data_IF_100604901411
#
_entry.id   IF_100604901411
#
_cell.length_a   1.000
_cell.length_b   1.000
_cell.length_c   1.000
_cell.angle_alpha   90.00
_cell.angle_beta   90.00
_cell.angle_gamma   90.00
#
_symmetry.space_group_name_H-M   'P 1'
#
loop_
_entity.id
_entity.type
_entity.pdbx_description
1 polymer ?
#
# COMPACT_ATOMS: atom_id res chain seq x y z
N UNK A 1 -12.52 18.82 -21.80
CA UNK A 1 -12.99 18.68 -20.19
C UNK A 1 -12.88 16.37 -20.62
N UNK A 2 -11.86 16.31 -19.75
CA UNK A 2 -11.62 14.99 -19.35
C UNK A 2 -13.12 14.41 -18.79
N UNK A 3 -13.74 13.13 -19.29
CA UNK A 3 -14.87 12.73 -19.11
C UNK A 3 -14.13 12.10 -17.35
N UNK A 4 -14.83 12.88 -16.10
CA UNK A 4 -14.75 11.85 -14.82
C UNK A 4 -15.02 10.14 -14.43
N UNK A 5 -14.69 9.36 -14.61
CA UNK A 5 -14.61 8.09 -14.11
C UNK A 5 -15.62 8.17 -12.77
N UNK A 6 -17.09 7.84 -12.79
CA UNK A 6 -17.47 7.97 -11.33
C UNK A 6 -17.90 6.50 -10.89
N UNK A 7 -16.93 5.59 -10.24
CA UNK A 7 -17.06 4.69 -9.47
C UNK A 7 -18.39 4.43 -8.29
N UNK A 8 -19.17 3.61 -8.53
CA UNK A 8 -20.11 3.67 -8.12
C UNK A 8 -20.82 2.30 -7.04
N UNK A 9 -20.19 1.00 -7.45
CA UNK A 9 -19.66 0.00 -6.64
C UNK A 9 -18.85 0.23 -5.86
N UNK A 10 -19.15 -0.27 -4.49
CA UNK A 10 -17.75 -0.13 -3.36
C UNK A 10 -18.43 0.15 -2.06
N UNK A 11 -17.70 0.58 -0.72
CA UNK A 11 -18.09 0.72 0.08
C UNK A 11 -17.42 1.94 0.84
N UNK A 12 -17.89 3.20 1.24
CA UNK A 12 -17.44 3.89 1.90
C UNK A 12 -17.25 3.29 3.61
N UNK A 13 -16.62 2.70 4.56
CA UNK A 13 -16.49 2.74 5.84
C UNK A 13 -15.86 3.55 7.18
N UNK A 14 -17.11 3.93 7.43
CA UNK A 14 -17.39 5.43 8.39
C UNK A 14 -16.15 5.39 9.34
N UNK A 15 -15.16 4.84 9.46
CA UNK A 15 -15.06 5.45 11.17
C UNK A 15 -14.26 6.12 11.36
N UNK A 16 -14.15 6.27 12.79
CA UNK A 16 -13.79 7.23 14.04
C UNK A 16 -12.13 7.59 13.78
N UNK A 17 -11.31 8.60 13.50
CA UNK A 17 -10.02 9.11 14.10
C UNK A 17 -9.43 9.24 12.51
N UNK A 18 -10.02 10.33 11.53
CA UNK A 18 -9.11 11.05 10.67
C UNK A 18 -7.66 12.05 11.10
N UNK A 19 -6.60 11.73 10.68
CA UNK A 19 -5.37 12.53 11.14
C UNK A 19 -6.07 14.16 11.03
N UNK A 20 -5.65 14.76 11.77
CA UNK A 20 -5.58 16.50 11.58
C UNK A 20 -4.47 16.93 10.57
N UNK A 21 -4.70 17.58 9.79
CA UNK A 21 -3.72 18.47 8.77
C UNK A 21 -2.39 19.09 9.52
N UNK A 22 -1.89 18.47 10.48
CA UNK A 22 -0.80 18.65 11.29
C UNK A 22 0.11 17.67 11.08
N UNK A 23 1.70 18.13 11.10
CA UNK A 23 2.91 17.07 10.88
C UNK A 23 3.80 17.38 12.11
N UNK A 24 4.11 16.12 12.67
CA UNK A 24 4.71 15.94 13.75
C UNK A 24 5.99 15.14 13.16
N UNK A 25 7.18 16.00 13.58
CA UNK A 25 8.50 15.60 13.30
C UNK A 25 8.71 13.87 14.49
N UNK A 26 9.37 12.70 13.74
CA UNK A 26 9.49 11.89 14.69
C UNK A 26 10.87 11.47 14.43
N UNK A 27 11.64 11.71 15.62
CA UNK A 27 13.28 11.92 15.62
C UNK A 27 14.38 10.33 14.78
N UNK A 28 14.62 10.79 14.13
CA UNK A 28 16.39 9.83 13.90
C UNK A 28 17.02 9.19 14.59
N UNK A 29 16.26 8.33 15.83
CA UNK A 29 17.14 7.41 16.71
C UNK A 29 16.42 6.54 17.14
N UNK A 30 17.91 5.27 17.46
CA UNK A 30 17.29 3.63 17.51
C UNK A 30 17.54 3.00 16.50
N UNK A 31 16.57 2.14 16.48
CA UNK A 31 17.00 0.49 15.84
C UNK A 31 15.59 0.99 14.55
N UNK A 32 16.27 0.99 13.31
CA UNK A 32 15.25 0.83 12.12
C UNK A 32 15.27 -0.77 11.64
N UNK A 33 14.47 -1.03 11.12
CA UNK A 33 14.32 -2.44 10.97
C UNK A 33 13.75 -2.20 9.02
N UNK A 34 14.42 -2.99 8.36
CA UNK A 34 14.27 -3.20 6.81
C UNK A 34 13.72 -4.77 6.57
N UNK A 35 12.15 -4.76 6.40
CA UNK A 35 12.04 -6.47 6.10
C UNK A 35 11.82 -6.72 4.63
N UNK A 36 12.72 -7.96 4.00
CA UNK A 36 12.14 -8.37 3.21
C UNK A 36 10.96 -9.14 2.82
N UNK A 37 9.98 -9.53 4.41
CA UNK A 37 9.01 -9.95 4.16
C UNK A 37 7.67 -9.09 3.46
N UNK A 38 8.20 -7.78 3.42
CA UNK A 38 6.80 -6.57 2.78
C UNK A 38 7.10 -6.44 1.21
N UNK A 39 8.75 -7.23 0.62
CA UNK A 39 8.10 -8.09 -0.83
C UNK A 39 7.62 -9.32 -1.44
N UNK A 40 6.66 -9.46 -1.64
CA UNK A 40 5.65 -10.63 -2.24
C UNK A 40 6.92 -11.57 -3.30
N UNK A 41 7.13 -12.63 -3.12
CA UNK A 41 7.86 -13.14 -3.90
C UNK A 41 9.79 -13.12 -4.03
N UNK A 42 9.69 -12.40 -3.26
CA UNK A 42 11.36 -11.91 -3.23
C UNK A 42 12.17 -13.04 -2.23
N UNK A 43 13.37 -13.44 -2.91
CA UNK A 43 14.45 -13.75 -1.93
C UNK A 43 15.74 -13.62 -1.83
N UNK A 44 15.57 -12.95 -0.81
CA UNK A 44 16.78 -11.74 -0.26
C UNK A 44 18.34 -12.55 -0.65
N UNK A 45 19.43 -12.01 -1.02
CA UNK A 45 20.58 -12.14 -0.88
C UNK A 45 21.46 -11.02 -0.51
N UNK A 46 21.99 -11.22 0.75
CA UNK A 46 22.61 -10.14 1.68
C UNK A 46 23.70 -9.45 0.90
N UNK A 47 23.88 -8.65 1.06
CA UNK A 47 24.91 -7.40 0.50
C UNK A 47 25.99 -6.86 2.03
N UNK A 48 25.50 -7.20 3.17
CA UNK A 48 26.23 -6.57 4.39
C UNK A 48 25.80 -7.85 5.28
N UNK A 49 26.61 -7.58 6.39
CA UNK A 49 26.95 -8.75 7.57
C UNK A 49 26.27 -7.64 8.86
N UNK A 50 26.59 -8.34 10.32
CA UNK A 50 25.99 -7.69 11.28
C UNK A 50 27.46 -7.01 11.52
N UNK A 51 27.73 -5.79 12.10
CA UNK A 51 28.63 -4.70 12.77
C UNK A 51 29.35 -3.83 11.46
N UNK A 52 28.77 -4.29 10.19
CA UNK A 52 29.02 -3.38 9.10
C UNK A 52 28.32 -1.89 8.93
N UNK A 53 29.08 -0.91 9.13
CA UNK A 53 28.36 0.71 9.16
C UNK A 53 27.90 0.38 7.93
N UNK A 54 26.75 1.19 7.44
CA UNK A 54 26.06 1.91 6.38
C UNK A 54 26.10 3.07 6.80
N UNK A 55 25.52 3.94 5.12
CA UNK A 55 25.05 5.15 4.97
C UNK A 55 23.31 4.90 4.26
N UNK A 56 22.86 6.12 4.24
CA UNK A 56 21.88 6.31 3.52
C UNK A 56 21.89 5.87 2.44
N UNK A 57 20.73 4.83 1.58
CA UNK A 57 21.31 4.73 0.33
C UNK A 57 22.39 3.69 -0.12
N UNK A 58 23.34 2.66 1.04
CA UNK A 58 23.76 1.84 1.01
C UNK A 58 23.44 0.36 0.71
N UNK A 59 23.38 -0.63 -0.24
CA UNK A 59 22.64 -1.81 -0.60
C UNK A 59 23.16 -2.75 0.96
N UNK A 60 21.90 -3.28 1.32
CA UNK A 60 21.78 -4.57 2.47
C UNK A 60 21.50 -5.60 1.89
N UNK A 61 20.54 -5.78 1.04
CA UNK A 61 21.08 -7.01 0.07
C UNK A 61 19.75 -7.05 -1.04
N UNK A 62 19.45 -7.90 -2.06
CA UNK A 62 19.21 -7.31 -3.48
C UNK A 62 18.13 -8.87 -3.47
N UNK A 63 17.43 -8.94 -4.39
CA UNK A 63 17.19 -10.14 -5.06
C UNK A 63 17.76 -11.02 -5.79
N UNK A 64 17.81 -12.32 -5.12
CA UNK A 64 19.05 -13.60 -5.54
C UNK A 64 18.29 -14.09 -7.60
N UNK A 65 17.13 -13.80 -7.62
CA UNK A 65 16.61 -14.47 -8.94
C UNK A 65 16.87 -12.38 -9.68
N UNK A 66 17.06 -11.94 -9.41
CA UNK A 66 16.99 -10.81 -10.08
C UNK A 66 18.00 -9.54 -9.59
N UNK A 67 19.38 -10.02 -9.44
CA UNK A 67 20.31 -9.07 -9.10
C UNK A 67 20.16 -7.53 -8.85
N UNK A 68 19.84 -7.40 -9.88
CA UNK A 68 19.34 -5.86 -10.27
C UNK A 68 18.81 -4.60 -9.50
N UNK A 69 17.99 -5.30 -8.68
CA UNK A 69 16.72 -5.00 -7.72
C UNK A 69 17.57 -5.15 -6.37
N UNK A 70 17.82 -4.13 -6.03
CA UNK A 70 18.71 -3.75 -4.52
C UNK A 70 17.55 -3.30 -3.67
N UNK A 71 17.78 -2.69 -2.43
CA UNK A 71 17.37 -2.77 -1.18
C UNK A 71 18.14 -1.88 -0.55
N UNK A 72 18.17 -0.58 -0.13
CA UNK A 72 18.81 0.09 0.36
C UNK A 72 18.53 0.81 1.64
N UNK A 73 19.56 0.94 2.54
CA UNK A 73 19.44 1.34 4.09
C UNK A 73 18.33 2.96 4.14
N UNK A 74 17.67 3.04 4.85
CA UNK A 74 17.15 3.99 5.08
C UNK A 74 17.41 5.10 6.30
N UNK A 75 18.61 4.78 6.75
CA UNK A 75 19.61 5.26 7.68
C UNK A 75 21.13 4.94 7.90
N UNK A 76 21.84 6.15 7.99
CA UNK A 76 23.16 6.01 8.63
C UNK A 76 23.28 5.31 9.75
N UNK A 77 24.26 4.09 10.14
CA UNK A 77 24.82 3.84 11.35
C UNK A 77 25.45 2.03 11.28
N UNK A 78 25.00 0.78 12.28
CA UNK A 78 25.54 -0.12 11.88
C UNK A 78 24.33 -1.29 11.87
N UNK A 79 24.53 -1.95 10.72
CA UNK A 79 24.05 -3.12 11.12
C UNK A 79 24.26 -4.05 12.35
N UNK A 80 22.92 -4.10 12.92
CA UNK A 80 23.02 -4.28 14.40
C UNK A 80 22.69 -5.74 14.56
N UNK A 81 21.99 -6.37 13.68
CA UNK A 81 21.39 -7.74 13.57
C UNK A 81 20.71 -8.08 12.50
N UNK A 82 20.67 -9.08 12.02
CA UNK A 82 20.10 -9.41 10.58
C UNK A 82 19.12 -10.85 11.41
N UNK A 83 17.71 -10.63 11.50
CA UNK A 83 16.87 -11.71 12.26
C UNK A 83 16.18 -12.65 11.07
N UNK A 84 16.40 -13.91 11.87
CA UNK A 84 16.38 -15.19 10.87
C UNK A 84 14.96 -15.77 11.80
N UNK A 85 13.95 -16.37 11.01
CA UNK A 85 13.58 -17.19 11.56
C UNK A 85 13.05 -18.80 10.67
N UNK A 86 12.05 -19.31 10.72
CA UNK A 86 12.44 -20.64 10.70
C UNK A 86 12.75 -21.07 9.10
N UNK A 87 13.65 -22.12 8.89
CA UNK A 87 14.17 -22.48 7.91
C UNK A 87 15.59 -21.29 7.19
N UNK A 88 16.12 -20.52 8.19
CA UNK A 88 16.64 -19.63 7.96
C UNK A 88 16.17 -18.17 7.04
N UNK A 89 15.00 -17.87 6.96
CA UNK A 89 14.09 -17.17 6.02
C UNK A 89 14.70 -16.03 7.50
N UNK A 90 14.84 -14.62 6.15
CA UNK A 90 15.48 -13.41 6.83
C UNK A 90 14.01 -12.43 6.95
N UNK A 91 14.09 -12.10 8.28
CA UNK A 91 12.55 -11.65 8.55
C UNK A 91 12.99 -9.94 8.51
N UNK A 92 14.38 -9.28 9.36
CA UNK A 92 14.46 -8.47 9.26
C UNK A 92 15.77 -7.79 9.46
N UNK A 93 16.24 -7.03 9.14
CA UNK A 93 17.70 -6.20 9.04
C UNK A 93 17.43 -4.94 9.72
N UNK A 94 18.17 -5.06 10.97
CA UNK A 94 18.46 -4.08 11.94
C UNK A 94 19.62 -3.11 12.04
N UNK A 95 18.84 -1.63 11.96
CA UNK A 95 20.36 -1.03 11.56
C UNK A 95 20.09 0.00 12.91
N UNK A 96 21.04 0.27 14.04
CA UNK A 96 21.04 0.61 14.99
C UNK A 96 21.32 2.20 14.31
N UNK A 97 20.88 3.27 14.16
CA UNK A 97 21.14 4.24 13.93
C UNK A 97 22.08 5.30 14.51
N UNK A 98 22.87 6.47 13.68
CA UNK A 98 23.99 7.11 14.20
C UNK A 98 23.15 8.62 14.54
N UNK A 99 22.08 8.67 13.88
CA UNK A 99 21.38 9.84 13.80
C UNK A 99 21.96 10.90 12.77
N UNK A 100 23.23 11.00 12.38
CA UNK A 100 23.35 11.72 11.39
C UNK A 100 23.15 11.73 9.75
N UNK A 101 22.36 10.96 9.48
CA UNK A 101 21.60 10.66 8.17
C UNK A 101 22.95 11.06 7.25
N UNK A 102 23.67 10.51 7.08
CA UNK A 102 24.71 10.92 6.35
C UNK A 102 24.33 9.94 4.99
N UNK A 103 24.39 10.20 3.90
CA UNK A 103 23.55 9.92 3.00
C UNK A 103 24.97 9.89 1.30
N UNK A 104 25.07 8.45 0.70
CA UNK A 104 25.52 7.72 -0.30
C UNK A 104 25.20 9.02 -1.59
N UNK A 105 26.32 9.66 -2.11
CA UNK A 105 25.90 10.37 -3.60
C UNK A 105 25.75 9.27 -4.31
N UNK A 106 24.83 10.08 -5.09
CA UNK A 106 24.60 9.41 -6.57
C UNK A 106 24.72 10.17 -7.71
N UNK A 107 25.63 10.23 -9.04
CA UNK A 107 26.34 11.25 -10.36
C UNK A 107 24.89 11.31 -11.10
N UNK A 108 23.89 12.01 -10.92
CA UNK A 108 22.85 12.24 -11.93
C UNK A 108 23.22 13.53 -12.70
N UNK A 109 22.95 12.98 -13.92
CA UNK A 109 22.33 14.18 -15.41
C UNK A 109 21.61 14.59 -14.74
N UNK A 110 20.85 16.08 -15.62
CA UNK A 110 20.00 16.85 -16.01
C UNK A 110 19.30 15.62 -16.73
N UNK A 111 17.66 15.52 -16.24
CA UNK A 111 16.58 14.83 -17.00
C UNK A 111 16.54 14.56 -18.10
N UNK A 112 16.80 15.93 -18.86
CA UNK A 112 16.69 16.07 -20.27
C UNK A 112 17.96 15.50 -20.93
N UNK A 113 19.01 15.22 -20.60
CA UNK A 113 20.24 14.65 -20.79
C UNK A 113 20.22 13.08 -20.64
N UNK A 114 19.16 12.93 -20.20
CA UNK A 114 19.28 11.02 -19.52
C UNK A 114 18.47 10.06 -20.96
N UNK A 115 18.61 8.83 -20.90
CA UNK A 115 18.02 7.62 -21.65
C UNK A 115 17.36 7.29 -20.27
N UNK A 116 16.07 6.80 -21.19
CA UNK A 116 15.34 5.35 -20.53
C UNK A 116 16.31 4.14 -19.88
N UNK A 117 17.50 4.19 -20.23
CA UNK A 117 18.04 3.03 -19.29
C UNK A 117 18.78 3.76 -18.65
N UNK A 118 19.16 5.11 -18.62
CA UNK A 118 19.61 5.93 -17.30
C UNK A 118 18.88 5.88 -16.31
N UNK A 119 17.55 6.28 -16.28
CA UNK A 119 16.64 6.73 -15.38
C UNK A 119 16.55 5.42 -14.84
N UNK A 120 16.20 4.02 -15.58
CA UNK A 120 15.98 2.63 -14.87
C UNK A 120 17.31 1.99 -14.51
N UNK A 121 18.58 2.41 -14.62
CA UNK A 121 19.51 1.96 -13.96
C UNK A 121 19.53 2.93 -12.70
N UNK A 122 19.47 4.25 -12.88
CA UNK A 122 19.49 4.88 -11.26
C UNK A 122 18.34 4.54 -10.33
N UNK A 123 17.34 4.14 -10.78
CA UNK A 123 16.24 3.23 -9.73
C UNK A 123 16.39 2.44 -8.97
N UNK A 124 17.14 1.30 -10.02
CA UNK A 124 17.37 0.17 -9.45
C UNK A 124 18.73 0.10 -8.68
N UNK A 125 19.30 1.50 -8.81
CA UNK A 125 20.79 1.43 -7.58
C UNK A 125 20.98 1.65 -6.52
N UNK A 126 19.62 3.31 -6.87
CA UNK A 126 19.01 3.78 -5.70
C UNK A 126 18.09 2.54 -4.91
N UNK A 127 17.55 1.77 -4.93
CA UNK A 127 16.67 1.49 -4.72
C UNK A 127 15.33 1.56 -4.63
N UNK A 128 15.05 2.79 -5.38
CA UNK A 128 13.64 3.12 -5.76
C UNK A 128 13.15 1.92 -7.04
N UNK A 129 13.65 1.46 -7.43
CA UNK A 129 12.57 0.37 -8.36
C UNK A 129 12.13 -0.66 -7.38
N UNK A 130 12.20 -1.07 -6.07
CA UNK A 130 11.44 -1.56 -5.12
C UNK A 130 10.05 -0.85 -4.63
N UNK A 131 10.08 0.09 -5.26
CA UNK A 131 8.56 0.61 -5.42
C UNK A 131 7.62 0.36 -6.24
N UNK A 132 8.18 0.22 -7.32
CA UNK A 132 7.37 -0.22 -8.38
C UNK A 132 6.97 -1.18 -8.46
N UNK A 133 5.12 -1.72 -8.47
CA UNK A 133 4.70 -2.72 -8.32
C UNK A 133 4.42 -2.95 -9.84
N UNK A 134 4.46 -4.46 -10.22
CA UNK A 134 3.99 -4.87 -11.69
C UNK A 134 2.60 -5.61 -11.27
N UNK A 135 1.26 -5.49 -12.32
CA UNK A 135 0.22 -6.39 -12.48
C UNK A 135 0.29 -6.81 -13.85
N UNK A 136 0.27 -8.54 -14.05
CA UNK A 136 -0.15 -9.22 -13.21
C UNK A 136 0.60 -9.55 -12.23
N UNK A 137 -0.01 -10.43 -11.16
CA UNK A 137 0.74 -11.26 -9.81
C UNK A 137 1.04 -9.73 -8.73
N UNK A 138 1.37 -8.87 -9.25
CA UNK A 138 1.31 -8.24 -7.68
C UNK A 138 2.50 -7.97 -6.58
N UNK A 139 3.81 -7.98 -7.62
CA UNK A 139 5.03 -7.62 -7.15
C UNK A 139 5.87 -7.03 -7.77
N UNK A 140 7.42 -6.88 -7.14
CA UNK A 140 7.96 -5.37 -8.04
C UNK A 140 7.93 -5.62 -9.15
N UNK A 141 7.92 -5.28 -9.75
CA UNK A 141 8.38 -5.04 -11.57
C UNK A 141 9.52 -5.88 -11.99
N UNK A 142 9.83 -6.32 -12.91
CA UNK A 142 10.47 -7.54 -13.67
C UNK A 142 10.90 -6.04 -14.23
N UNK A 143 12.29 -5.80 -13.88
CA UNK A 143 12.96 -4.52 -15.09
C UNK A 143 13.28 -5.83 -16.75
N UNK A 144 12.98 -6.37 -17.03
CA UNK A 144 12.93 -7.13 -18.25
C UNK A 144 11.91 -7.25 -18.76
N UNK A 145 10.95 -6.74 -18.27
CA UNK A 145 9.53 -6.80 -18.81
C UNK A 145 8.92 -5.05 -19.34
N UNK A 146 8.38 -5.48 -20.47
CA UNK A 146 7.91 -4.07 -21.01
C UNK A 146 6.50 -3.65 -20.71
N UNK A 147 6.29 -3.12 -20.03
CA UNK A 147 4.50 -2.41 -19.35
C UNK A 147 3.85 -1.65 -20.33
N UNK A 148 3.44 -1.52 -20.29
CA UNK A 148 2.08 -0.96 -21.41
C UNK A 148 2.03 0.22 -20.74
N UNK A 149 2.54 0.77 -19.68
CA UNK A 149 2.34 2.14 -18.82
C UNK A 149 3.08 2.06 -17.35
N UNK A 150 3.05 3.17 -16.96
CA UNK A 150 3.26 3.56 -15.20
C UNK A 150 1.78 4.29 -14.93
N UNK A 151 1.22 3.31 -13.88
CA UNK A 151 -0.25 4.08 -12.81
C UNK A 151 0.21 4.33 -11.81
N UNK A 152 -0.54 5.82 -11.57
CA UNK A 152 -0.19 6.55 -10.58
C UNK A 152 -1.55 7.11 -10.05
N UNK A 153 -1.59 6.33 -8.65
CA UNK A 153 -2.91 7.22 -8.02
C UNK A 153 -2.56 8.26 -7.28
N UNK A 154 -3.25 9.56 -7.15
CA UNK A 154 -3.03 10.55 -6.26
C UNK A 154 -3.76 10.74 -5.04
N UNK A 155 -4.75 9.86 -5.04
CA UNK A 155 -5.57 10.10 -3.59
C UNK A 155 -5.65 8.04 -3.50
N UNK A 156 -6.00 8.11 -2.39
CA UNK A 156 -6.41 6.69 -1.26
C UNK A 156 -7.79 7.42 -0.89
N UNK A 157 -9.01 6.22 -1.04
CA UNK A 157 -9.98 5.85 -0.90
C UNK A 157 -10.31 4.92 0.25
N UNK A 158 -9.46 4.45 0.76
CA UNK A 158 -9.34 3.74 1.89
C UNK A 158 -9.80 4.11 3.25
N UNK A 159 -10.70 3.74 3.99
CA UNK A 159 -10.78 4.08 5.61
C UNK A 159 -9.52 5.02 6.14
N UNK A 160 -9.67 6.05 6.93
CA UNK A 160 -8.74 7.01 7.24
C UNK A 160 -7.88 7.27 6.60
N UNK A 161 -7.90 7.39 5.17
CA UNK A 161 -6.66 7.17 3.86
C UNK A 161 -5.98 8.49 4.41
N UNK A 162 -4.32 8.99 3.78
CA UNK A 162 -4.02 10.01 3.96
C UNK A 162 -4.03 11.20 2.89
N UNK A 163 -4.40 12.43 3.14
CA UNK A 163 -4.94 13.36 2.24
C UNK A 163 -3.30 13.71 1.26
N UNK A 164 -3.43 12.97 0.35
CA UNK A 164 -1.77 13.39 -0.13
C UNK A 164 -2.08 14.79 -0.91
N UNK A 165 -3.05 15.83 -1.10
CA UNK A 165 -3.03 16.99 -1.50
C UNK A 165 -2.38 17.57 -0.19
N UNK A 166 -2.83 17.62 1.20
CA UNK A 166 -2.00 18.00 2.65
C UNK A 166 -0.17 17.28 2.59
N UNK A 167 -0.74 16.58 2.40
CA UNK A 167 1.14 15.64 1.95
C UNK A 167 2.04 16.06 0.96
N UNK A 168 1.54 16.56 0.01
CA UNK A 168 2.40 16.84 -0.85
C UNK A 168 2.58 18.44 -1.08
N UNK A 169 1.29 19.56 -0.69
CA UNK A 169 1.58 20.54 -0.93
C UNK A 169 2.39 21.76 -1.30
N UNK A 170 3.66 21.22 -0.86
CA UNK A 170 4.80 21.91 -0.89
C UNK A 170 5.90 21.04 -1.65
N UNK A 171 5.24 19.98 -1.99
CA UNK A 171 6.39 19.24 -3.10
C UNK A 171 6.55 19.32 -4.79
N UNK A 172 5.39 19.75 -5.17
CA UNK A 172 5.01 19.97 -6.34
C UNK A 172 6.15 19.72 -7.46
N UNK A 173 6.96 20.61 -7.16
CA UNK A 173 8.61 20.64 -7.83
C UNK A 173 9.11 19.15 -7.96
N UNK A 174 9.12 18.57 -6.70
CA UNK A 174 9.93 17.42 -6.91
C UNK A 174 8.82 16.15 -7.45
N UNK A 175 7.48 16.31 -7.38
CA UNK A 175 6.86 15.94 -8.50
C UNK A 175 6.97 15.52 -9.93
N UNK A 176 6.94 17.10 -10.23
CA UNK A 176 7.20 17.54 -11.51
C UNK A 176 8.51 16.48 -12.04
N UNK A 177 9.85 16.59 -11.47
CA UNK A 177 10.92 15.77 -11.47
C UNK A 177 10.65 14.53 -11.73
N UNK A 178 9.74 13.90 -10.93
CA UNK A 178 9.80 12.60 -10.49
C UNK A 178 8.90 12.27 -11.81
N UNK A 179 7.74 12.56 -12.45
CA UNK A 179 6.95 12.28 -13.44
C UNK A 179 7.47 12.74 -14.82
N UNK A 180 8.60 13.74 -14.78
CA UNK A 180 9.52 13.70 -15.97
C UNK A 180 10.53 12.06 -16.20
N UNK A 181 10.97 12.28 -14.96
CA UNK A 181 11.54 11.31 -15.03
C UNK A 181 11.21 9.78 -15.51
N UNK A 182 10.08 9.85 -14.96
CA UNK A 182 9.16 8.02 -15.27
C UNK A 182 8.91 8.75 -16.74
N UNK A 183 8.72 9.51 -16.94
CA UNK A 183 7.72 9.92 -18.49
C UNK A 183 8.82 9.60 -19.36
N UNK A 184 10.70 10.27 -19.16
CA UNK A 184 11.55 9.20 -19.87
C UNK A 184 12.07 8.04 -19.88
N UNK A 185 11.49 7.43 -19.09
CA UNK A 185 11.93 5.88 -19.03
C UNK A 185 10.44 5.10 -19.72
N UNK A 186 8.86 5.76 -19.53
CA UNK A 186 8.16 5.04 -20.25
C UNK A 186 7.92 5.94 -21.60
N UNK A 187 8.50 6.72 -22.62
CA UNK A 187 8.60 7.03 -23.23
C UNK A 187 7.30 7.85 -23.64
N UNK A 188 6.88 8.75 -22.34
CA UNK A 188 5.77 9.41 -22.29
C UNK A 188 4.34 8.80 -21.81
N UNK A 189 4.42 7.38 -21.36
CA UNK A 189 3.25 6.06 -21.51
C UNK A 189 3.23 6.44 -19.58
N UNK A 190 2.70 7.85 -18.77
CA UNK A 190 2.87 7.64 -17.45
C UNK A 190 1.08 8.00 -17.29
N UNK A 191 0.50 6.98 -16.52
CA UNK A 191 -0.92 8.05 -16.20
C UNK A 191 -0.96 8.50 -14.95
N UNK A 192 -1.72 9.55 -14.05
CA UNK A 192 -1.90 10.10 -13.40
C UNK A 192 -3.29 10.28 -13.19
N UNK A 193 -3.93 9.50 -12.06
CA UNK A 193 -5.59 9.96 -11.98
C UNK A 193 -5.58 10.68 -10.09
N UNK A 194 -6.50 11.74 -10.72
CA UNK A 194 -6.80 12.74 -9.61
C UNK A 194 -8.28 12.61 -9.62
N UNK A 195 -8.88 12.90 -8.34
CA UNK A 195 -10.14 13.47 -7.88
C UNK A 195 -10.28 15.13 -8.97
N UNK A 196 -11.70 15.18 -9.35
CA UNK A 196 -11.78 16.17 -10.03
C UNK A 196 -11.42 17.73 -9.10
N UNK A 197 -10.76 18.88 -10.12
CA UNK A 197 -9.94 19.73 -9.31
C UNK A 197 -9.12 19.43 -8.58
N UNK A 198 -8.24 18.62 -8.57
CA UNK A 198 -7.04 18.66 -7.91
C UNK A 198 -6.29 19.21 -8.04
N UNK A 199 -5.15 19.40 -7.34
CA UNK A 199 -4.11 20.44 -7.21
C UNK A 199 -2.60 20.07 -8.66
N UNK A 200 -2.96 18.30 -8.47
CA UNK A 200 -2.23 17.20 -9.18
C UNK A 200 -2.63 17.35 -10.90
N UNK A 201 -3.75 18.22 -11.14
CA UNK A 201 -3.73 18.50 -12.64
C UNK A 201 -3.24 19.37 -13.48
N UNK A 202 -2.04 19.82 -12.50
CA UNK A 202 -0.76 20.57 -12.90
C UNK A 202 0.11 20.26 -13.61
N UNK A 203 0.52 18.69 -12.99
CA UNK A 203 1.38 18.20 -13.62
C UNK A 203 1.59 17.89 -15.27
N UNK A 204 2.94 18.67 -15.44
CA UNK A 204 2.70 18.02 -16.78
C UNK A 204 3.53 16.77 -17.54
N UNK A 205 3.43 16.43 -18.76
CA UNK A 205 4.10 15.24 -19.43
C UNK A 205 3.17 13.87 -19.01
N UNK A 206 2.28 14.02 -18.67
CA UNK A 206 1.45 12.83 -18.04
C UNK A 206 0.14 12.40 -18.78
N UNK A 207 -0.71 11.25 -18.60
CA UNK A 207 -1.70 11.27 -19.28
C UNK A 207 -2.69 11.49 -17.98
N UNK A 208 -3.42 12.46 -18.10
CA UNK A 208 -4.37 12.75 -16.99
C UNK A 208 -5.80 11.84 -16.91
N UNK A 209 -6.17 11.69 -15.91
CA UNK A 209 -7.71 10.48 -15.82
C UNK A 209 -8.15 11.34 -14.39
N UNK A 210 -9.42 11.34 -14.92
CA UNK A 210 -10.22 12.06 -13.39
C UNK A 210 -11.09 11.02 -13.00
N UNK A 211 -10.87 10.60 -11.60
CA UNK A 211 -11.93 9.58 -11.10
C UNK A 211 -12.46 10.12 -9.75
N UNK A 212 -14.09 9.91 -9.38
CA UNK A 212 -14.90 10.36 -8.89
C UNK A 212 -15.88 9.23 -7.87
N UNK A 213 -16.17 9.19 -6.74
CA UNK A 213 -16.96 8.12 -6.56
C UNK A 213 -16.48 7.16 -4.36
N UNK A 214 -17.02 6.58 -4.79
CA UNK A 214 -17.10 5.54 -3.01
C UNK A 214 -15.56 4.57 -3.35
N UNK A 215 -14.98 3.93 -2.10
CA UNK A 215 -13.64 3.56 -2.03
C UNK A 215 -14.44 1.78 -3.08
N UNK A 216 -13.22 1.66 -3.45
CA UNK A 216 -12.25 1.64 -3.88
C UNK A 216 -12.04 2.92 -5.20
N UNK A 217 -12.67 3.31 -5.14
CA UNK A 217 -12.40 4.70 -6.47
C UNK A 217 -10.22 4.78 -6.70
N UNK A 218 -9.95 5.18 -5.29
CA UNK A 218 -8.94 5.15 -5.24
C UNK A 218 -7.41 4.78 -5.27
N UNK A 219 -8.27 2.97 -5.30
CA UNK A 219 -7.06 2.03 -5.50
C UNK A 219 -6.86 1.64 -7.08
N UNK A 220 -5.21 1.98 -7.42
CA UNK A 220 -4.89 1.62 -8.97
C UNK A 220 -5.12 0.48 -9.93
N UNK A 221 -5.51 -0.64 -9.14
CA UNK A 221 -6.25 -1.75 -9.77
C UNK A 221 -7.62 -1.40 -10.36
N UNK A 222 -8.54 -0.47 -9.97
CA UNK A 222 -9.55 0.00 -9.93
C UNK A 222 -9.44 1.26 -11.26
N UNK A 223 -8.77 1.90 -11.43
CA UNK A 223 -8.13 3.16 -11.83
C UNK A 223 -7.52 2.13 -13.57
N UNK A 224 -6.79 1.34 -13.19
CA UNK A 224 -6.27 0.56 -14.74
C UNK A 224 -7.66 -0.16 -15.02
N UNK A 225 -8.37 -0.73 -14.83
CA UNK A 225 -9.32 -1.45 -15.50
C UNK A 225 -10.26 -0.45 -15.84
N UNK A 226 -10.65 0.68 -15.66
CA UNK A 226 -11.64 1.28 -16.28
C UNK A 226 -10.46 2.33 -17.27
N UNK A 227 -9.32 2.36 -17.38
CA UNK A 227 -8.35 3.24 -17.94
C UNK A 227 -7.72 2.13 -19.45
N UNK A 228 -6.97 1.16 -19.13
CA UNK A 228 -6.46 0.42 -19.44
C UNK A 228 -6.47 -1.01 -19.31
N UNK A 229 -7.50 -2.22 -19.37
CA UNK A 229 -7.75 -3.51 -18.43
C UNK A 229 -6.40 -4.30 -19.12
N UNK A 230 -5.90 -5.09 -18.32
CA UNK A 230 -4.87 -6.42 -18.41
C UNK A 230 -5.00 -7.11 -18.81
N UNK A 231 -4.80 -7.76 -19.83
CA UNK A 231 -4.71 -9.52 -20.65
C UNK A 231 -3.87 -10.10 -20.45
N UNK A 232 -3.53 -11.43 -21.03
CA UNK A 232 -3.00 -11.97 -20.84
C UNK A 232 -1.76 -11.56 -21.58
N UNK A 233 -0.14 -11.64 -21.17
CA UNK A 233 0.95 -11.34 -21.76
C UNK A 233 1.05 -10.25 -21.62
N UNK A 234 0.50 -9.12 -21.08
CA UNK A 234 0.18 -7.87 -20.50
C UNK A 234 0.83 -7.57 -19.39
N UNK A 235 1.78 -6.06 -19.54
CA UNK A 235 2.52 -5.98 -18.26
C UNK A 235 2.03 -4.53 -17.68
N UNK A 236 1.38 -3.96 -16.66
CA UNK A 236 1.49 -2.70 -16.27
C UNK A 236 2.52 -2.40 -14.88
N UNK A 237 2.73 -1.08 -14.90
CA UNK A 237 3.54 -0.99 -13.48
C UNK A 237 2.83 0.46 -12.96
N UNK A 238 2.47 0.22 -11.59
CA UNK A 238 1.86 1.04 -10.33
C UNK A 238 3.25 1.72 -9.64
N UNK A 239 3.20 2.66 -8.95
CA UNK A 239 3.81 3.76 -8.25
C UNK A 239 2.87 4.15 -6.96
N UNK A 240 3.22 4.43 -6.11
CA UNK A 240 2.47 5.52 -5.25
C UNK A 240 3.02 7.05 -5.44
N UNK A 241 2.07 7.70 -5.48
CA UNK A 241 2.48 9.64 -5.61
C UNK A 241 3.38 9.63 -4.56
N UNK A 242 3.78 9.50 -3.40
CA UNK A 242 4.26 10.07 -2.77
C UNK A 242 5.95 9.48 -2.98
N UNK A 243 6.30 8.33 -3.53
CA UNK A 243 7.22 7.87 -3.93
C UNK A 243 8.08 8.30 -5.34
N UNK A 244 6.58 8.78 -6.17
CA UNK A 244 7.15 9.65 -7.65
C UNK A 244 7.43 10.99 -7.09
N UNK A 245 7.35 11.58 -5.56
CA UNK A 245 7.70 13.13 -5.29
C UNK A 245 9.42 12.23 -4.40
N UNK A 246 9.34 11.86 -3.79
CA UNK A 246 10.62 11.24 -3.18
C UNK A 246 11.91 10.88 -4.41
N UNK A 247 11.20 10.19 -5.57
CA UNK A 247 12.08 10.07 -6.88
C UNK A 247 12.83 11.28 -7.24
N UNK A 248 11.53 11.85 -7.62
CA UNK A 248 11.91 13.89 -7.86
C UNK A 248 12.90 14.43 -7.36
N UNK A 249 12.59 14.25 -6.01
CA UNK A 249 14.19 14.52 -4.95
C UNK A 249 15.12 14.21 -4.99
N UNK A 250 15.25 12.75 -5.31
CA UNK A 250 16.50 12.08 -5.52
C UNK A 250 17.26 12.90 -6.72
N UNK A 251 16.51 12.63 -8.30
CA UNK A 251 16.83 13.32 -9.25
C UNK A 251 17.20 14.76 -9.01
N UNK A 252 16.95 15.45 -8.03
CA UNK A 252 17.00 17.01 -8.25
C UNK A 252 18.43 17.35 -6.80
N UNK A 253 18.42 16.43 -6.02
CA UNK A 253 19.43 16.20 -5.09
C UNK A 253 21.01 15.58 -5.23
N UNK A 254 20.79 14.58 -6.04
CA UNK A 254 21.20 13.46 -6.34
C UNK A 254 21.07 12.40 -4.74
N UNK A 255 20.96 12.25 -3.57
CA UNK A 255 20.64 12.07 -2.52
C UNK A 255 19.69 11.37 -2.15
N UNK A 256 19.66 9.91 -1.09
CA UNK A 256 18.11 9.33 -0.82
C UNK A 256 17.14 10.31 0.31
N UNK A 257 16.52 10.57 0.18
CA UNK A 257 15.51 10.95 1.14
C UNK A 257 14.55 9.86 1.72
N UNK A 258 15.15 9.29 2.96
CA UNK A 258 14.17 8.15 3.19
C UNK A 258 13.01 8.59 4.22
N UNK A 259 12.68 10.50 4.51
CA UNK A 259 11.95 10.38 5.10
C UNK A 259 10.64 10.22 4.29
N UNK A 260 9.07 10.06 4.98
CA UNK A 260 8.08 10.33 4.44
C UNK A 260 6.89 10.82 5.93
N UNK A 261 5.79 10.94 4.56
CA UNK A 261 4.86 11.44 5.67
C UNK A 261 3.62 10.52 6.11
N UNK A 262 3.45 10.18 7.24
CA UNK A 262 2.51 8.90 7.34
C UNK A 262 1.38 9.61 8.23
N UNK A 263 -0.09 8.95 7.63
CA UNK A 263 -1.46 9.50 8.50
C UNK A 263 -1.45 8.67 10.04
N UNK A 264 -1.33 8.96 10.92
CA UNK A 264 -1.44 8.32 12.24
C UNK A 264 -3.15 8.67 12.97
N UNK A 265 -3.75 7.39 12.65
CA UNK A 265 -4.93 7.01 12.60
C UNK A 265 -5.72 6.02 13.58
N UNK A 266 -7.55 6.41 13.37
CA UNK A 266 -8.12 5.26 14.37
C UNK A 266 -8.83 6.03 15.62
N UNK A 267 -9.39 4.76 16.15
CA UNK A 267 -10.46 5.91 17.38
C UNK A 267 -9.81 5.63 18.55
N UNK A 268 -8.60 4.63 18.53
CA UNK A 268 -8.01 4.56 19.95
C UNK A 268 -6.04 5.33 19.76
N UNK A 269 -6.19 6.45 19.11
CA UNK A 269 -5.12 7.60 18.79
C UNK A 269 -5.85 8.80 19.17
N UNK A 270 -5.00 9.38 20.52
CA UNK A 270 -5.88 10.42 21.42
C UNK A 270 -4.96 11.72 20.25
N UNK A 271 -3.61 11.83 19.88
CA UNK A 271 -3.01 12.88 19.04
C UNK A 271 -3.54 12.00 17.90
N UNK A 272 -4.32 12.58 16.63
CA UNK A 272 -4.25 12.37 15.35
C UNK A 272 -3.67 13.37 14.66
N UNK A 273 -2.19 12.40 13.97
CA UNK A 273 -1.73 13.91 12.86
C UNK A 273 -0.97 12.93 11.71
N UNK A 274 0.17 13.83 11.14
CA UNK A 274 0.35 13.77 10.45
C UNK A 274 1.91 13.16 11.18
N UNK A 275 3.09 12.55 10.87
CA UNK A 275 4.23 11.59 11.37
C UNK A 275 5.10 12.14 10.20
N UNK A 276 6.23 13.12 9.78
CA UNK A 276 7.35 12.51 9.11
C UNK A 276 8.12 12.22 10.14
N UNK A 277 8.52 10.49 9.13
CA UNK A 277 9.44 9.95 9.58
C UNK A 277 10.21 8.95 8.86
N UNK A 278 10.91 8.67 9.47
CA UNK A 278 12.09 7.46 8.45
C UNK A 278 11.37 6.03 7.96
N UNK A 279 11.38 5.50 6.79
CA UNK A 279 10.95 4.35 6.50
C UNK A 279 11.92 3.29 7.82
N UNK A 280 10.84 2.34 8.11
CA UNK A 280 11.60 1.17 8.84
C UNK A 280 11.43 2.00 10.22
N UNK A 281 10.85 2.59 10.63
CA UNK A 281 10.75 2.83 11.94
C UNK A 281 10.01 1.98 12.74
N UNK A 282 10.36 2.03 14.37
CA UNK A 282 9.61 1.35 15.12
C UNK A 282 8.42 1.48 15.44
N UNK A 283 7.33 0.82 15.62
CA UNK A 283 5.78 1.15 15.79
C UNK A 283 5.82 2.00 16.79
N UNK A 284 6.62 1.08 18.19
CA UNK A 284 6.74 2.15 19.30
C UNK A 284 6.83 3.98 19.39
N UNK A 285 8.21 4.11 18.65
CA UNK A 285 8.37 5.57 18.32
C UNK A 285 7.05 6.67 17.61
N UNK A 286 6.47 5.72 16.79
CA UNK A 286 5.56 6.18 15.81
C UNK A 286 4.26 6.76 16.92
N UNK A 287 3.94 5.78 17.35
CA UNK A 287 2.62 6.25 18.37
C UNK A 287 3.06 6.22 19.53
N UNK A 288 4.14 6.58 20.27
CA UNK A 288 4.42 7.21 21.30
C UNK A 288 3.65 8.36 21.75
N UNK A 289 3.08 8.47 22.98
CA UNK A 289 2.09 9.21 23.42
C UNK A 289 1.25 9.34 23.05
N UNK A 290 0.12 9.03 21.73
CA UNK A 290 -0.09 9.19 21.09
C UNK A 290 -1.37 8.15 21.18
N UNK A 291 -1.08 7.13 22.00
CA UNK A 291 -2.28 6.09 22.28
C UNK A 291 -2.30 5.91 23.73
N UNK A 292 -3.50 5.45 24.30
CA UNK A 292 -3.27 5.29 25.91
C UNK A 292 -4.05 3.68 26.76
N UNK A 293 -4.53 3.61 25.53
CA UNK A 293 -5.58 2.41 25.43
C UNK A 293 -4.93 1.22 25.09
N UNK A 294 -4.97 0.02 26.40
CA UNK A 294 -3.96 -1.35 26.21
C UNK A 294 -4.48 -2.25 25.38
N UNK A 295 -5.99 -2.63 25.09
CA UNK A 295 -6.68 -3.51 24.44
C UNK A 295 -7.00 -2.87 22.95
N UNK A 296 -5.59 -3.07 21.85
CA UNK A 296 -5.64 -2.35 21.28
C UNK A 296 -5.18 -3.09 19.53
N UNK A 297 -5.16 -2.96 18.22
CA UNK A 297 -4.66 -3.42 17.65
C UNK A 297 -3.75 -2.42 16.28
N UNK A 298 -2.45 -2.51 16.52
CA UNK A 298 -1.59 -1.45 15.84
C UNK A 298 -1.49 -1.89 14.33
N UNK A 299 -1.68 -1.35 13.52
CA UNK A 299 -1.99 -1.67 11.99
C UNK A 299 -1.08 -0.36 11.64
N UNK A 300 0.01 -1.46 10.51
CA UNK A 300 0.83 -0.62 9.47
C UNK A 300 -0.04 -0.80 7.84
N UNK A 301 -0.36 0.22 8.11
CA UNK A 301 -1.68 0.81 7.39
C UNK A 301 -2.75 1.11 7.29
N UNK A 302 -3.88 1.21 6.03
CA UNK A 302 -5.35 0.93 6.70
C UNK A 302 -5.79 -0.43 6.86
N UNK A 303 -6.91 -0.18 7.34
CA UNK A 303 -7.77 -1.24 8.03
C UNK A 303 -8.40 -2.64 7.26
N UNK A 304 -8.06 -2.34 6.01
CA UNK A 304 -8.30 -3.28 5.18
C UNK A 304 -7.15 -4.23 4.21
N UNK A 305 -6.69 -3.47 3.96
CA UNK A 305 -4.87 -4.29 3.48
C UNK A 305 -3.73 -4.25 4.52
N UNK A 306 -3.99 -3.64 5.45
CA UNK A 306 -2.66 -3.50 6.22
C UNK A 306 -2.13 -4.32 7.41
N UNK A 307 -1.11 -4.45 7.72
CA UNK A 307 -0.33 -5.65 8.44
C UNK A 307 -0.65 -5.06 10.29
N UNK A 308 -1.21 -5.99 10.81
CA UNK A 308 -1.15 -6.36 12.14
C UNK A 308 0.83 -6.26 12.90
N UNK A 309 0.95 -5.26 13.73
CA UNK A 309 2.29 -4.98 14.19
C UNK A 309 1.85 -5.24 15.56
N UNK A 310 3.55 -5.62 16.34
CA UNK A 310 3.33 -5.48 17.36
C UNK A 310 4.15 -3.79 17.82
N UNK A 311 4.31 -3.30 19.00
CA UNK A 311 5.39 -2.23 19.18
C UNK A 311 6.54 -2.47 18.88
N UNK A 312 7.29 -3.60 18.52
CA UNK A 312 8.48 -3.67 18.78
C UNK A 312 8.67 -4.21 17.45
N UNK A 313 7.56 -4.26 16.66
CA UNK A 313 8.26 -4.35 14.90
C UNK A 313 8.16 -2.94 14.40
N UNK A 314 8.36 -2.98 13.01
CA UNK A 314 8.74 -2.13 11.95
C UNK A 314 7.40 -1.74 10.70
N UNK A 315 7.17 -0.25 10.84
CA UNK A 315 6.27 -0.01 9.82
C UNK A 315 6.59 -0.91 8.55
N UNK A 316 5.69 -1.09 7.38
CA UNK A 316 5.75 -1.89 6.32
C UNK A 316 6.52 -0.76 5.28
N UNK A 317 6.76 -1.18 4.45
CA UNK A 317 7.84 -0.14 2.98
C UNK A 317 6.76 0.51 2.05
N UNK A 318 5.35 -0.16 2.12
CA UNK A 318 4.71 0.39 1.39
C UNK A 318 3.68 1.30 1.64
N UNK A 319 3.72 1.57 3.33
CA UNK A 319 2.53 1.75 4.21
C UNK A 319 2.93 3.31 4.27
N UNK A 320 1.77 4.57 4.46
CA UNK A 320 1.78 5.39 3.99
C UNK A 320 1.11 5.73 5.28
N UNK A 321 -0.02 5.19 5.93
CA UNK A 321 -0.64 5.41 7.10
C UNK A 321 -0.17 4.45 8.10
N UNK A 322 -0.38 4.31 9.47
CA UNK A 322 -1.17 3.65 11.19
C UNK A 322 -2.23 3.86 11.16
N UNK A 323 -2.83 2.84 11.85
CA UNK A 323 -4.46 2.78 11.99
C UNK A 323 -4.24 1.68 13.71
N UNK A 324 -4.73 2.71 14.17
CA UNK A 324 -4.79 2.28 15.71
C UNK A 324 -6.59 2.11 16.47
N UNK A 325 -6.98 0.59 16.29
CA UNK A 325 -8.55 0.52 16.57
C UNK A 325 -8.30 -0.54 17.71
N UNK A 326 -9.70 -0.43 18.17
CA UNK A 326 -9.84 -1.56 19.35
C UNK A 326 -9.50 -3.01 19.22
N UNK A 327 -9.15 -3.65 19.42
CA UNK A 327 -8.82 -5.46 19.25
C UNK A 327 -10.29 -5.91 19.84
N UNK A 328 -10.53 -6.71 19.06
CA UNK A 328 -11.91 -7.15 19.02
C UNK A 328 -12.13 -8.57 19.25
N UNK A 329 -11.26 -8.97 20.41
CA UNK A 329 -11.54 -10.09 21.37
C UNK A 329 -12.47 -10.49 22.39
N UNK A 330 -13.29 -9.53 22.92
CA UNK A 330 -14.02 -9.49 23.80
C UNK A 330 -15.48 -9.98 22.87
N UNK A 331 -16.06 -10.90 24.22
CA UNK A 331 -17.32 -11.71 23.48
C UNK A 331 -18.67 -10.69 24.16
N UNK A 332 -19.25 -10.36 22.82
CA UNK A 332 -20.62 -9.38 23.01
C UNK A 332 -21.76 -10.24 23.26
N UNK A 333 -22.47 -10.11 24.44
CA UNK A 333 -23.96 -11.12 24.57
C UNK A 333 -24.84 -10.68 23.72
N UNK A 334 -24.84 -11.25 22.77
CA UNK A 334 -25.96 -11.33 21.75
C UNK A 334 -27.08 -10.76 22.19
N UNK A 335 -28.10 -10.64 23.28
CA UNK A 335 -29.16 -9.89 23.28
C UNK A 335 -29.37 -8.30 23.66
N UNK A 336 -27.68 -7.99 24.19
CA UNK A 336 -27.81 -6.88 24.29
C UNK A 336 -27.27 -5.82 23.40
N UNK A 337 -25.42 -5.94 22.97
CA UNK A 337 -24.41 -5.60 22.66
C UNK A 337 -24.31 -6.06 20.87
N UNK A 338 -24.67 -7.69 20.96
CA UNK A 338 -24.51 -8.74 19.97
C UNK A 338 -25.47 -8.63 18.89
N UNK A 339 -25.77 -9.49 18.08
CA UNK A 339 -26.37 -9.06 17.16
C UNK A 339 -27.98 -8.74 16.99
N UNK A 340 -28.54 -9.39 18.28
CA UNK A 340 -29.96 -9.10 18.76
C UNK A 340 -30.12 -7.78 19.12
N UNK A 341 -29.06 -6.99 19.53
CA UNK A 341 -29.23 -5.83 19.96
C UNK A 341 -29.84 -4.62 19.41
N UNK A 342 -29.74 -3.28 19.20
CA UNK A 342 -30.83 -2.43 18.85
C UNK A 342 -29.62 -2.04 17.55
N UNK A 343 -28.39 -1.99 17.56
CA UNK A 343 -26.71 -1.55 16.63
C UNK A 343 -26.88 -0.54 16.51
N UNK A 344 -27.56 0.34 17.57
CA UNK A 344 -26.87 2.36 16.89
C UNK A 344 -25.59 1.80 16.98
N UNK A 345 -24.82 0.99 17.47
CA UNK A 345 -23.02 1.77 17.50
C UNK A 345 -22.18 1.04 16.36
N UNK A 346 -22.99 0.15 15.73
CA UNK A 346 -22.73 -0.86 14.43
C UNK A 346 -22.76 -0.41 13.26
N UNK A 347 -21.97 -0.12 12.16
CA UNK A 347 -22.03 -0.05 10.86
C UNK A 347 -22.73 -0.45 10.56
N UNK A 348 -23.89 -0.63 9.61
CA UNK A 348 -24.76 -1.79 8.95
C UNK A 348 -24.66 -1.63 7.07
N UNK A 349 -23.90 -2.69 7.02
CA UNK A 349 -23.81 -3.40 5.66
C UNK A 349 -25.33 -3.92 5.05
N UNK A 350 -26.12 -4.39 5.35
CA UNK A 350 -26.84 -5.02 5.05
C UNK A 350 -28.61 -4.80 5.20
N UNK A 351 -28.06 -3.21 5.75
CA UNK A 351 -30.11 -2.76 6.71
C UNK A 351 -30.61 -3.89 7.63
N UNK A 352 -29.84 -4.60 8.55
CA UNK A 352 -30.21 -5.25 9.45
C UNK A 352 -30.56 -4.17 10.81
N UNK A 353 -29.31 -3.04 11.02
CA UNK A 353 -29.37 -2.17 11.68
C UNK A 353 -30.12 -0.68 11.51
N UNK A 354 -30.38 -0.32 12.51
CA UNK A 354 -31.42 1.16 11.69
C UNK A 354 -30.31 2.40 11.59
N UNK A 355 -28.79 2.05 12.00
CA UNK A 355 -27.72 2.83 11.26
C UNK A 355 -27.45 2.80 10.20
N UNK A 356 -28.40 2.75 9.05
CA UNK A 356 -28.55 2.73 7.50
C UNK A 356 -29.11 3.98 7.29
N UNK A 357 -30.29 4.41 7.85
CA UNK A 357 -30.79 5.54 8.14
C UNK A 357 -30.21 6.37 8.26
N UNK A 358 -29.17 6.26 9.63
CA UNK A 358 -28.62 7.96 10.11
C UNK A 358 -27.96 8.55 8.65
N UNK A 359 -27.50 9.39 9.45
CA UNK A 359 -26.61 10.91 8.17
C UNK A 359 -25.24 10.13 7.83
N UNK A 360 -25.24 10.31 6.57
CA UNK A 360 -24.01 9.92 5.82
C UNK A 360 -22.44 10.47 6.61
N UNK A 361 -22.80 11.42 7.90
CA UNK A 361 -21.61 12.01 8.81
C UNK A 361 -21.47 11.50 9.64
N UNK A 362 -21.97 10.17 10.30
CA UNK A 362 -22.03 9.69 11.32
C UNK A 362 -20.45 8.51 10.81
N UNK A 363 -20.14 8.68 12.09
CA UNK A 363 -18.32 7.94 12.21
C UNK A 363 -18.91 6.69 13.00
N UNK A 364 -17.93 5.62 12.75
CA UNK A 364 -18.11 4.35 13.94
C UNK A 364 -17.10 4.32 14.54
N UNK A 365 -17.18 3.92 16.35
CA UNK A 365 -15.89 3.28 16.79
C UNK A 365 -16.24 1.50 16.51
N UNK A 366 -15.27 0.97 15.08
CA UNK A 366 -15.49 -0.34 14.84
C UNK A 366 -14.08 -0.83 15.39
N UNK A 367 -14.01 -2.17 15.77
CA UNK A 367 -13.16 -3.25 16.61
C UNK A 367 -12.85 -4.30 15.58
N UNK A 368 -11.59 -5.01 15.43
CA UNK A 368 -11.44 -6.00 14.83
C UNK A 368 -12.28 -7.62 14.69
N UNK A 369 -13.51 -7.24 15.41
CA UNK A 369 -14.33 -9.08 15.61
C UNK A 369 -14.83 -9.29 14.23
N UNK A 370 -14.81 -9.99 14.07
CA UNK A 370 -15.38 -10.78 12.55
C UNK A 370 -17.15 -10.77 12.64
N UNK A 371 -17.55 -10.38 13.50
CA UNK A 371 -19.10 -10.73 13.72
C UNK A 371 -19.37 -12.23 13.62
N UNK A 372 -18.78 -13.14 13.66
CA UNK A 372 -18.98 -14.56 12.85
C UNK A 372 -17.80 -15.32 12.77
N UNK A 373 -18.36 -16.29 12.49
CA UNK A 373 -17.18 -17.45 12.29
C UNK A 373 -16.93 -17.99 10.73
N UNK A 374 -15.88 -18.70 10.44
CA UNK A 374 -15.75 -18.72 9.31
C UNK A 374 -16.40 -19.71 8.47
N UNK A 375 -17.34 -19.89 7.23
CA UNK A 375 -17.86 -20.95 6.69
C UNK A 375 -17.67 -21.58 5.76
N UNK A 376 -18.64 -22.61 5.03
CA UNK A 376 -18.50 -22.58 3.42
C UNK A 376 -18.93 -21.17 2.73
N UNK A 377 -17.89 -21.26 1.70
CA UNK A 377 -18.24 -19.84 0.51
C UNK A 377 -19.58 -19.93 -0.27
N UNK A 378 -20.70 -18.95 -0.22
CA UNK A 378 -21.41 -19.18 -1.12
C UNK A 378 -21.87 -17.84 -1.57
N UNK A 379 -22.33 -18.26 -2.74
CA UNK A 379 -22.75 -16.89 -3.74
C UNK A 379 -24.02 -16.02 -3.54
N UNK A 380 -23.89 -15.50 -2.56
CA UNK A 380 -24.54 -14.12 -1.59
C UNK A 380 -24.61 -12.49 -2.25
N UNK A 381 -24.40 -12.78 -3.51
CA UNK A 381 -24.49 -11.46 -4.27
C UNK A 381 -24.11 -10.13 -3.54
N UNK A 382 -23.40 -10.15 -2.80
CA UNK A 382 -22.73 -9.23 -1.78
C UNK A 382 -21.21 -8.70 -2.19
N UNK A 383 -20.47 -9.92 -2.72
CA UNK A 383 -19.28 -9.05 -3.30
C UNK A 383 -19.29 -8.32 -4.85
N UNK A 384 -20.54 -8.70 -5.69
CA UNK A 384 -20.38 -7.89 -6.81
C UNK A 384 -21.31 -6.31 -6.31
N UNK A 385 -21.73 -6.44 -5.48
CA UNK A 385 -22.12 -4.76 -5.17
C UNK A 385 -21.03 -3.82 -4.51
N UNK A 386 -19.62 -4.81 -3.66
CA UNK A 386 -18.69 -3.49 -3.84
C UNK A 386 -16.99 -3.73 -5.25
N UNK A 387 -17.03 -5.14 -5.57
CA UNK A 387 -16.24 -4.94 -6.71
C UNK A 387 -16.85 -4.26 -8.39
N UNK A 388 -16.05 -3.33 -8.35
CA UNK A 388 -16.01 -2.27 -9.47
C UNK A 388 -15.99 -2.64 -10.76
N UNK A 389 -14.84 -3.94 -11.01
CA UNK A 389 -14.19 -3.96 -11.84
C UNK A 389 -15.60 -5.29 -12.57
N UNK A 390 -15.21 -5.58 -14.41
CA UNK A 390 -16.08 -6.35 -14.85
C UNK A 390 -15.40 -7.60 -15.04
N UNK A 391 -15.53 -8.44 -13.95
CA UNK A 391 -14.81 -9.85 -13.13
C UNK A 391 -15.94 -10.42 -12.24
N UNK A 392 -16.45 -11.58 -12.25
CA UNK A 392 -17.10 -12.17 -11.65
C UNK A 392 -16.34 -12.57 -10.09
N UNK A 393 -16.56 -11.89 -8.76
CA UNK A 393 -15.42 -11.46 -8.16
C UNK A 393 -16.09 -13.26 -6.69
N UNK A 394 -16.81 -13.06 -6.95
CA UNK A 394 -18.11 -14.88 -6.57
C UNK A 394 -17.13 -15.90 -7.28
N UNK A 395 -16.98 -16.25 -8.54
CA UNK A 395 -16.68 -16.89 -9.19
C UNK A 395 -15.34 -17.27 -9.80
N UNK A 396 -14.27 -15.88 -9.81
CA UNK A 396 -13.05 -16.01 -9.26
C UNK A 396 -12.39 -16.63 -8.13
N UNK A 397 -13.17 -16.35 -7.08
CA UNK A 397 -12.52 -16.36 -5.70
C UNK A 397 -12.53 -18.45 -5.41
N UNK A 398 -13.80 -18.60 -6.48
CA UNK A 398 -13.74 -19.91 -6.34
C UNK A 398 -13.43 -20.86 -7.11
N UNK A 399 -12.89 -20.45 -8.57
CA UNK A 399 -11.52 -21.08 -8.85
C UNK A 399 -10.10 -20.97 -8.07
N UNK A 400 -9.74 -19.76 -7.65
CA UNK A 400 -8.77 -19.58 -6.42
C UNK A 400 -8.67 -20.73 -5.68
N UNK A 401 -9.83 -20.81 -4.92
CA UNK A 401 -10.03 -22.21 -3.74
C UNK A 401 -9.87 -23.72 -4.40
N UNK A 402 -10.34 -23.85 -5.71
CA UNK A 402 -10.24 -24.79 -6.30
C UNK A 402 -8.37 -24.92 -7.03
N UNK A 403 -8.00 -23.91 -7.30
CA UNK A 403 -6.94 -24.31 -8.12
C UNK A 403 -6.54 -24.29 -9.46
N UNK A 404 -8.46 -23.96 -10.14
CA UNK A 404 -8.42 -24.25 -11.41
C UNK A 404 -8.23 -22.92 -12.44
N UNK A 405 -6.89 -23.56 -12.76
CA UNK A 405 -6.11 -22.53 -13.50
C UNK A 405 -6.64 -21.92 -14.80
N UNK A 406 -7.09 -22.62 -15.46
CA UNK A 406 -7.81 -22.17 -16.69
C UNK A 406 -9.45 -21.35 -16.20
N UNK A 407 -9.82 -21.61 -15.19
CA UNK A 407 -11.11 -21.12 -15.00
C UNK A 407 -10.30 -19.61 -14.08
N UNK A 408 -9.57 -19.25 -13.45
CA UNK A 408 -8.66 -18.23 -13.05
C UNK A 408 -8.35 -16.84 -14.11
N UNK A 409 -8.09 -17.92 -15.31
CA UNK A 409 -7.33 -17.23 -16.59
C UNK A 409 -8.63 -16.89 -17.23
N UNK A 410 -9.97 -17.40 -17.39
CA UNK A 410 -11.26 -17.03 -18.21
C UNK A 410 -11.56 -16.23 -17.33
N UNK A 411 -11.93 -16.22 -16.19
CA UNK A 411 -12.27 -15.35 -15.09
C UNK A 411 -11.51 -13.98 -15.07
N UNK A 412 -10.29 -13.52 -15.57
CA UNK A 412 -9.41 -12.34 -15.30
C UNK A 412 -8.81 -12.39 -14.10
N UNK A 413 -7.56 -13.21 -13.81
CA UNK A 413 -7.21 -13.45 -12.66
C UNK A 413 -5.93 -12.62 -12.87
N UNK A 414 -5.47 -12.25 -14.15
CA UNK A 414 -4.62 -11.68 -14.49
C UNK A 414 -4.80 -10.03 -14.38
N UNK A 415 -5.81 -9.63 -14.29
CA UNK A 415 -6.24 -7.99 -13.93
C UNK A 415 -6.10 -7.48 -12.23
N UNK A 416 -6.61 -8.54 -11.54
CA UNK A 416 -6.57 -8.13 -10.34
C UNK A 416 -5.46 -8.20 -9.46
N UNK A 417 -5.17 -7.74 -7.87
CA UNK A 417 -4.32 -8.17 -7.14
C UNK A 417 -5.35 -8.22 -5.68
N UNK A 418 -4.55 -9.10 -4.69
CA UNK A 418 -6.05 -9.34 -3.35
C UNK A 418 -6.26 -7.93 -2.96
N UNK A 419 -5.40 -6.75 -3.04
CA UNK A 419 -6.69 -5.37 -2.29
C UNK A 419 -8.22 -5.20 -3.05
N UNK A 420 -8.00 -5.48 -4.63
CA UNK A 420 -8.98 -5.35 -5.11
C UNK A 420 -9.98 -6.23 -4.36
N UNK A 421 -9.95 -7.00 -3.75
CA UNK A 421 -10.68 -8.34 -2.96
C UNK A 421 -10.92 -7.72 -1.71
N UNK A 422 -10.26 -6.72 -0.88
CA UNK A 422 -10.33 -6.20 0.46
C UNK A 422 -11.72 -5.77 1.00
N UNK A 423 -12.17 -4.79 -0.06
CA UNK A 423 -13.93 -5.11 0.36
C UNK A 423 -14.90 -5.92 0.24
N UNK A 424 -14.49 -6.92 -0.64
CA UNK A 424 -15.07 -8.42 -0.71
C UNK A 424 -14.96 -9.13 0.56
N UNK A 425 -13.70 -9.62 0.64
CA UNK A 425 -13.45 -9.51 2.23
C UNK A 425 -14.30 -9.12 3.85
N UNK A 426 -14.25 -7.99 3.28
CA UNK A 426 -14.76 -7.23 4.56
C UNK A 426 -16.66 -7.60 4.06
N UNK A 427 -17.34 -7.57 3.19
CA UNK A 427 -18.97 -7.93 2.93
C UNK A 427 -18.96 -9.52 3.50
N UNK A 428 -18.38 -10.13 3.14
CA UNK A 428 -18.01 -11.66 2.95
C UNK A 428 -18.76 -11.91 3.81
N UNK A 429 -20.19 -12.88 4.05
CA UNK A 429 -20.89 -13.26 5.14
C UNK A 429 -20.39 -14.63 5.56
N UNK A 430 -19.28 -15.32 5.23
CA UNK A 430 -18.83 -16.42 5.16
C UNK A 430 -17.64 -16.25 5.91
N UNK A 431 -17.13 -14.84 5.88
CA UNK A 431 -15.65 -14.96 6.77
C UNK A 431 -14.48 -15.48 6.21
N UNK A 432 -14.58 -15.97 5.07
CA UNK A 432 -13.10 -16.33 4.29
C UNK A 432 -12.36 -15.34 4.13
N UNK A 433 -11.11 -15.72 4.16
CA UNK A 433 -9.80 -14.78 3.84
C UNK A 433 -9.60 -14.64 2.52
N UNK A 434 -10.35 -14.04 1.63
CA UNK A 434 -10.75 -14.16 0.37
C UNK A 434 -9.29 -13.46 -0.30
N UNK A 435 -8.22 -11.98 0.35
CA UNK A 435 -7.06 -11.47 -0.76
C UNK A 435 -6.36 -12.85 -0.60
N UNK A 436 -6.23 -13.73 0.80
CA UNK A 436 -5.25 -14.43 0.66
C UNK A 436 -5.26 -15.54 -0.51
N UNK A 437 -6.38 -16.21 -0.87
CA UNK A 437 -6.89 -16.55 -1.47
C UNK A 437 -7.04 -16.40 -2.77
N UNK A 438 -6.90 -15.15 -3.41
CA UNK A 438 -6.17 -14.47 -4.49
C UNK A 438 -5.34 -14.39 -4.68
N UNK A 439 -4.28 -14.21 -3.54
CA UNK A 439 -2.68 -14.47 -3.58
C UNK A 439 -2.55 -15.94 -3.85
N UNK A 440 -3.02 -17.12 -3.26
CA UNK A 440 -2.67 -17.87 -3.39
C UNK A 440 -2.74 -18.36 -4.87
N UNK A 441 -3.89 -18.44 -5.50
CA UNK A 441 -4.10 -17.92 -6.77
C UNK A 441 -3.24 -17.76 -8.02
N UNK A 442 -2.80 -16.01 -7.24
CA UNK A 442 -2.27 -15.61 -8.09
C UNK A 442 -0.62 -16.22 -8.80
N UNK A 443 -0.23 -16.74 -7.14
CA UNK A 443 1.24 -17.22 -7.41
C UNK A 443 1.20 -18.69 -7.52
N UNK A 444 0.09 -19.70 -8.34
CA UNK A 444 -0.27 -20.78 -8.70
C UNK A 444 0.03 -20.46 -10.12
N UNK A 445 -1.01 -19.17 -10.76
CA UNK A 445 -0.51 -18.69 -12.18
C UNK A 445 1.20 -18.26 -12.45
N UNK A 446 1.78 -17.48 -11.87
CA UNK A 446 3.08 -17.47 -12.06
C UNK A 446 4.15 -18.59 -12.07
N UNK A 447 3.74 -19.88 -11.16
CA UNK A 447 4.58 -20.86 -11.24
C UNK A 447 4.49 -21.42 -12.54
N UNK A 448 3.15 -21.13 -12.82
CA UNK A 448 2.50 -22.52 -14.04
C UNK A 448 2.52 -21.48 -15.41
N UNK A 449 2.15 -20.35 -15.45
CA UNK A 449 2.11 -19.48 -16.35
C UNK A 449 2.52 -18.54 -17.19
N UNK A 450 3.50 -18.40 -16.37
CA UNK A 450 4.49 -16.92 -16.41
C UNK A 450 6.11 -17.26 -16.27
#
# INVERSE_FOLDING_TARGET
MSNTISIRKGLNIRLIGEATKEIREVPVSGIFGVSPLDFHGLTPKMAVKEGDTVLVGDVLFFDKKKEAIKFVSPVSGSVKQIVRGEKRKIINILIDSDGKQEAKKFSIKPIKEQTADDVKNLLLESGFWSSMKQRPIDIIADPSNKAKGIFVSSFDSAPLAPDYEFVLKNEMEALQIGFDALSVMMEGKVHLSSKPNSSFSKIQGVIHHSFDGVHPAGNVGTQIHHIDPINKGEFVWSINIQEVAEIGKFFASGYINSSRKMALTGSEVTTRTYLNATRGSKMESLVKNSVEATNVRYISGNVLTGDRKELTEYIGHYHNQITVIPEGNEYKFFLTSGWLGAGFDKFSNSRLFPTFLLSKSKKFRLDTNTNGEERAFVVSGELERVFPFDILPVQLTKAAITNDIDGMENLGIYEVAPEDFALCEYVCTTKINIQEKIRQGLDLIASECM
#
